data_IF_460633173847
#
_entry.id   IF_460633173847
#
_cell.length_a   1.000
_cell.length_b   1.000
_cell.length_c   1.000
_cell.angle_alpha   90.00
_cell.angle_beta   90.00
_cell.angle_gamma   90.00
#
_symmetry.space_group_name_H-M   'P 1'
#
loop_
_entity.id
_entity.type
_entity.pdbx_description
1 polymer ?
#
# COMPACT_ATOMS: atom_id res chain seq x y z
N UNK A 1 -27.74 8.68 51.80
CA UNK A 1 -26.51 7.87 50.91
C UNK A 1 -26.75 6.97 49.89
N UNK A 2 -27.71 5.98 50.25
CA UNK A 2 -27.95 5.01 49.57
C UNK A 2 -29.53 5.23 48.30
N UNK A 3 -29.45 6.59 48.00
CA UNK A 3 -30.46 6.57 46.99
C UNK A 3 -29.73 7.14 45.67
N UNK A 4 -28.34 7.58 45.98
CA UNK A 4 -27.50 8.31 44.70
C UNK A 4 -26.90 6.94 43.44
N UNK A 5 -26.46 6.05 44.67
CA UNK A 5 -26.41 5.16 43.69
C UNK A 5 -26.95 4.17 43.09
N UNK A 6 -28.11 4.29 43.27
CA UNK A 6 -29.05 3.38 42.36
C UNK A 6 -29.90 3.83 41.09
N UNK A 7 -29.68 5.53 41.30
CA UNK A 7 -29.72 6.30 40.07
C UNK A 7 -28.70 6.30 39.27
N UNK A 8 -27.39 6.36 39.49
CA UNK A 8 -26.27 6.00 38.83
C UNK A 8 -26.01 4.59 37.79
N UNK A 9 -27.03 3.70 38.69
CA UNK A 9 -26.57 2.10 37.91
C UNK A 9 -28.09 2.01 36.83
N UNK A 10 -29.16 2.35 37.17
CA UNK A 10 -30.06 2.91 35.96
C UNK A 10 -29.75 3.38 34.69
N UNK A 11 -29.51 4.77 35.16
CA UNK A 11 -28.98 5.42 33.62
C UNK A 11 -27.51 4.56 33.33
N UNK A 12 -26.39 3.78 34.02
CA UNK A 12 -25.86 3.09 33.41
C UNK A 12 -26.41 1.82 32.44
N UNK A 13 -27.66 0.97 32.76
CA UNK A 13 -28.44 0.50 31.89
C UNK A 13 -28.85 0.52 30.68
N UNK A 14 -29.28 1.85 30.57
CA UNK A 14 -30.06 2.29 29.93
C UNK A 14 -29.80 3.27 28.49
N UNK A 15 -28.62 3.65 29.05
CA UNK A 15 -27.41 3.75 27.72
C UNK A 15 -26.81 2.86 27.39
N UNK A 16 -26.49 1.36 28.30
CA UNK A 16 -26.05 -0.05 27.36
C UNK A 16 -27.20 -0.24 26.37
N UNK A 17 -28.46 -0.03 26.64
CA UNK A 17 -29.37 -0.72 25.78
C UNK A 17 -29.91 0.06 24.74
N UNK A 18 -29.22 1.33 24.58
CA UNK A 18 -29.47 2.07 23.03
C UNK A 18 -29.17 2.09 22.40
N UNK A 19 -30.24 1.36 21.07
CA UNK A 19 -29.94 0.73 19.77
C UNK A 19 -28.95 2.25 18.83
N UNK A 20 -28.49 1.31 18.06
CA UNK A 20 -27.88 2.63 16.72
C UNK A 20 -28.76 2.74 16.45
N UNK A 21 -29.50 4.27 16.03
CA UNK A 21 -30.43 4.97 15.62
C UNK A 21 -29.79 4.93 13.81
N UNK A 22 -28.74 5.03 13.76
CA UNK A 22 -27.53 5.16 11.97
C UNK A 22 -26.19 5.15 12.19
N UNK A 23 -25.78 4.07 11.08
CA UNK A 23 -24.99 3.90 10.42
C UNK A 23 -24.47 4.41 9.50
N UNK A 24 -23.48 5.17 9.56
CA UNK A 24 -22.96 5.89 8.37
C UNK A 24 -21.36 5.42 8.25
N UNK A 25 -21.40 5.35 6.96
CA UNK A 25 -20.06 4.60 6.49
C UNK A 25 -19.84 5.41 5.15
N UNK A 26 -18.84 5.63 4.79
CA UNK A 26 -18.04 7.12 4.32
C UNK A 26 -16.67 6.37 3.54
N UNK A 27 -16.21 7.13 2.46
CA UNK A 27 -15.04 6.95 2.08
C UNK A 27 -14.80 8.00 0.54
N UNK A 28 -14.13 7.94 -0.01
CA UNK A 28 -13.68 8.50 -1.47
C UNK A 28 -13.11 7.04 -1.95
N UNK A 29 -13.92 6.05 -2.27
CA UNK A 29 -13.84 4.57 -2.70
C UNK A 29 -14.00 4.18 -4.01
N UNK A 30 -13.23 3.27 -4.67
CA UNK A 30 -13.31 2.97 -6.63
C UNK A 30 -14.28 1.63 -6.12
N UNK A 31 -13.07 0.84 -5.62
CA UNK A 31 -13.07 -0.82 -5.48
C UNK A 31 -14.02 -1.30 -4.20
N UNK A 32 -14.53 -0.12 -3.86
CA UNK A 32 -15.09 -0.61 -2.16
C UNK A 32 -16.35 -0.44 -2.79
N UNK A 33 -17.39 -1.50 -1.89
CA UNK A 33 -18.89 -1.15 -2.49
C UNK A 33 -19.66 -1.02 -0.76
N UNK A 34 -19.33 0.12 -0.77
CA UNK A 34 -20.43 1.36 0.38
C UNK A 34 -21.64 0.26 1.27
N UNK A 35 -22.35 0.10 0.23
CA UNK A 35 -23.59 -0.62 0.43
C UNK A 35 -23.17 -2.32 1.05
N UNK A 36 -22.74 -2.94 0.42
CA UNK A 36 -22.23 -4.03 0.85
C UNK A 36 -21.78 -3.77 2.94
N UNK A 37 -20.85 -3.16 2.53
CA UNK A 37 -19.81 -2.53 3.64
C UNK A 37 -21.04 -2.47 5.18
N UNK A 38 -22.22 -1.44 4.68
CA UNK A 38 -23.44 -1.60 5.44
C UNK A 38 -24.13 -2.56 5.99
N UNK A 39 -24.47 -3.49 4.75
CA UNK A 39 -24.97 -3.83 5.15
C UNK A 39 -24.21 -5.74 5.81
N UNK A 40 -23.27 -5.36 5.92
CA UNK A 40 -22.26 -6.43 6.70
C UNK A 40 -22.13 -6.11 8.36
N UNK A 41 -22.10 -4.73 8.40
CA UNK A 41 -22.03 -4.21 9.68
C UNK A 41 -22.85 -4.19 10.42
N UNK A 42 -24.46 -3.84 9.74
CA UNK A 42 -25.32 -4.05 10.29
C UNK A 42 -25.90 -4.99 11.27
N UNK A 43 -25.39 -6.10 11.19
CA UNK A 43 -26.34 -7.08 12.24
C UNK A 43 -24.96 -7.02 13.60
N UNK A 44 -23.68 -6.58 13.09
CA UNK A 44 -22.97 -5.88 14.47
C UNK A 44 -23.16 -5.03 15.34
N UNK A 45 -23.59 -4.03 14.55
CA UNK A 45 -24.05 -2.59 15.20
C UNK A 45 -25.39 -3.39 16.29
N UNK A 46 -25.98 -4.32 15.96
CA UNK A 46 -27.66 -4.45 16.84
C UNK A 46 -27.06 -4.84 18.20
N UNK A 47 -25.68 -5.14 18.55
CA UNK A 47 -25.96 -4.96 20.17
C UNK A 47 -25.98 -3.59 20.77
N UNK A 48 -26.15 -3.13 20.20
CA UNK A 48 -26.56 -1.46 20.83
C UNK A 48 -25.12 -0.41 20.52
N UNK A 49 -25.51 0.76 20.63
CA UNK A 49 -24.49 2.31 20.96
C UNK A 49 -23.30 2.05 22.39
N UNK A 50 -23.60 1.53 22.90
CA UNK A 50 -22.39 1.83 23.72
C UNK A 50 -21.76 0.01 23.81
N UNK A 51 -22.51 -0.71 23.57
CA UNK A 51 -22.39 -2.24 23.37
C UNK A 51 -21.59 -2.69 22.39
N UNK A 52 -21.51 -1.90 21.31
CA UNK A 52 -20.84 -2.03 19.63
C UNK A 52 -18.99 -2.24 20.17
N UNK A 53 -18.38 -3.04 19.86
CA UNK A 53 -17.37 -2.76 19.42
C UNK A 53 -16.19 -2.43 18.73
N UNK A 54 -15.99 -1.04 18.40
CA UNK A 54 -15.50 -0.11 17.21
C UNK A 54 -14.29 -0.56 16.95
N UNK A 55 -13.16 -1.56 17.73
CA UNK A 55 -12.03 -2.08 17.25
C UNK A 55 -12.26 -3.14 16.80
N UNK A 56 -13.24 -4.24 16.98
CA UNK A 56 -14.02 -5.48 16.12
C UNK A 56 -14.22 -4.97 14.87
N UNK A 57 -15.33 -3.89 14.63
CA UNK A 57 -15.48 -3.30 13.61
C UNK A 57 -14.66 -2.96 12.40
N UNK A 58 -13.48 -2.51 13.56
CA UNK A 58 -11.82 -1.89 12.43
C UNK A 58 -11.40 -2.86 11.83
N UNK A 59 -10.98 -3.48 12.78
CA UNK A 59 -9.80 -4.75 12.31
C UNK A 59 -10.88 -5.49 11.14
N UNK A 60 -11.82 -6.51 11.44
CA UNK A 60 -12.83 -7.15 10.07
C UNK A 60 -12.63 -6.25 8.90
N UNK A 61 -12.91 -4.78 9.21
CA UNK A 61 -12.82 -4.18 7.57
C UNK A 61 -11.71 -3.66 6.83
N UNK A 62 -10.61 -3.31 7.86
CA UNK A 62 -9.10 -3.37 7.64
C UNK A 62 -8.51 -4.87 6.95
N UNK A 63 -9.38 -6.51 7.60
CA UNK A 63 -9.04 -6.98 6.61
C UNK A 63 -9.96 -7.11 5.03
N UNK A 64 -9.85 -6.55 4.60
CA UNK A 64 -10.74 -6.59 3.17
C UNK A 64 -9.50 -5.82 2.12
N UNK A 65 -9.40 -6.63 0.90
CA UNK A 65 -8.24 -6.46 0.28
C UNK A 65 -7.97 -4.76 -0.25
N UNK A 66 -9.11 -4.18 -0.83
CA UNK A 66 -8.80 -2.69 -0.94
C UNK A 66 -9.20 -1.77 0.28
N UNK A 67 -9.52 -1.80 1.48
CA UNK A 67 -9.59 -1.02 2.58
C UNK A 67 -7.96 -0.93 3.60
N UNK A 68 -6.96 0.27 3.56
CA UNK A 68 -6.38 0.54 4.08
C UNK A 68 -6.28 0.82 5.22
N UNK A 69 -7.14 2.07 5.96
CA UNK A 69 -7.79 2.46 6.98
C UNK A 69 -8.95 2.98 7.06
N UNK A 70 -9.66 1.98 8.36
CA UNK A 70 -10.67 2.36 8.98
C UNK A 70 -10.76 3.34 9.97
N UNK A 71 -11.50 4.09 9.86
CA UNK A 71 -11.75 5.37 11.69
C UNK A 71 -13.43 5.10 11.63
N UNK A 72 -13.31 4.52 12.73
CA UNK A 72 -14.74 4.64 13.48
C UNK A 72 -14.98 5.29 14.70
N UNK A 73 -15.84 5.81 14.77
CA UNK A 73 -16.38 6.49 16.08
C UNK A 73 -17.89 6.89 16.28
N UNK A 74 -18.42 7.39 17.30
CA UNK A 74 -19.12 7.03 18.27
C UNK A 74 -19.97 8.84 17.76
N UNK A 75 -20.87 8.94 17.69
CA UNK A 75 -21.81 10.48 17.20
C UNK A 75 -22.75 10.36 18.08
N UNK A 76 -23.08 10.93 19.41
CA UNK A 76 -24.16 10.88 20.45
C UNK A 76 -25.44 11.62 19.43
N UNK A 77 -26.54 11.25 19.75
CA UNK A 77 -26.82 10.22 20.45
C UNK A 77 -26.61 8.96 20.25
N UNK A 78 -26.74 8.30 19.04
CA UNK A 78 -26.98 7.24 18.69
C UNK A 78 -26.11 6.61 17.74
N UNK A 79 -25.51 7.31 16.85
CA UNK A 79 -24.67 7.21 15.73
C UNK A 79 -23.95 6.62 15.51
N UNK A 80 -23.11 5.50 14.65
CA UNK A 80 -22.13 5.24 14.40
C UNK A 80 -21.45 5.71 13.50
N UNK A 81 -20.51 6.29 13.41
CA UNK A 81 -19.15 7.05 11.79
C UNK A 81 -18.62 6.40 10.92
N UNK A 82 -18.29 5.24 10.31
CA UNK A 82 -17.00 4.35 9.59
C UNK A 82 -16.72 5.41 8.33
N UNK A 83 -15.33 5.75 8.82
CA UNK A 83 -14.60 6.15 7.68
C UNK A 83 -13.48 5.50 7.08
N UNK A 84 -13.82 4.86 5.64
CA UNK A 84 -12.40 4.08 5.08
C UNK A 84 -11.86 4.71 4.27
N UNK A 85 -10.68 4.47 4.02
CA UNK A 85 -9.64 5.02 3.31
C UNK A 85 -9.15 3.87 2.47
N UNK A 86 -9.21 3.77 1.11
CA UNK A 86 -9.06 2.72 0.23
C UNK A 86 -7.51 2.36 0.13
N UNK A 87 -6.97 1.48 -0.46
CA UNK A 87 -5.58 1.06 -0.70
C UNK A 87 -4.95 1.91 -2.22
N UNK A 88 -4.42 2.10 -2.42
CA UNK A 88 -3.66 2.49 -3.52
C UNK A 88 -2.48 2.39 -3.97
N UNK A 89 -2.97 0.98 -5.13
CA UNK A 89 -1.54 0.25 -5.38
C UNK A 89 -0.40 1.31 -6.19
N UNK A 90 0.71 1.32 -6.14
CA UNK A 90 2.14 1.74 -6.11
C UNK A 90 2.78 0.89 -7.34
N UNK A 91 2.83 -0.59 -7.27
CA UNK A 91 3.37 -1.30 -7.51
C UNK A 91 2.71 -2.62 -7.89
N UNK A 92 2.75 -3.25 -8.29
CA UNK A 92 2.45 -5.25 -8.69
C UNK A 92 3.73 -5.76 -7.95
N UNK A 93 2.90 -7.01 -6.81
CA UNK A 93 4.40 -7.83 -6.30
C UNK A 93 4.21 -9.06 -7.16
N UNK A 94 5.10 -9.89 -7.21
CA UNK A 94 5.10 -11.05 -7.78
C UNK A 94 4.31 -11.57 -8.71
N UNK A 95 3.90 -13.05 -8.44
CA UNK A 95 2.75 -13.03 -9.21
C UNK A 95 1.35 -12.83 -9.24
N UNK A 96 0.96 -12.10 -7.82
CA UNK A 96 0.06 -11.62 -7.49
C UNK A 96 -0.16 -10.39 -6.45
N UNK A 97 -0.87 -9.56 -6.70
CA UNK A 97 -1.47 -8.51 -5.50
C UNK A 97 -0.35 -7.22 -5.83
N UNK A 98 -0.77 -6.15 -4.79
CA UNK A 98 -0.52 -5.10 -5.12
C UNK A 98 0.41 -4.64 -3.96
N UNK A 99 1.14 -3.38 -3.98
CA UNK A 99 1.92 -3.08 -3.19
C UNK A 99 1.28 -1.79 -2.81
N UNK A 100 1.01 -0.97 -2.04
CA UNK A 100 0.87 0.41 -1.49
C UNK A 100 2.18 1.01 -1.45
N UNK A 101 1.95 2.01 -0.58
CA UNK A 101 3.21 3.78 -0.64
C UNK A 101 4.14 2.82 0.62
N UNK A 102 3.67 2.32 1.87
CA UNK A 102 4.34 1.94 2.95
C UNK A 102 4.76 -0.11 2.43
N UNK A 103 4.57 -0.01 0.96
CA UNK A 103 5.05 -1.89 0.92
C UNK A 103 4.32 -2.37 1.37
N UNK A 104 2.89 -2.68 1.75
CA UNK A 104 2.25 -3.65 2.17
C UNK A 104 1.17 -4.47 1.16
N UNK A 105 1.79 -5.67 1.07
CA UNK A 105 0.94 -6.37 -0.12
C UNK A 105 -0.49 -6.49 0.29
N UNK A 106 -1.24 -5.98 -0.41
CA UNK A 106 -2.92 -6.58 -0.38
C UNK A 106 -2.92 -7.21 -2.03
N UNK A 107 -3.87 -8.45 -1.43
CA UNK A 107 -4.24 -9.52 -2.47
C UNK A 107 -5.52 -8.93 -2.93
N UNK A 108 -5.67 -8.58 -4.13
CA UNK A 108 -6.66 -7.75 -5.49
C UNK A 108 -6.96 -8.68 -6.34
N UNK A 109 -8.10 -8.76 -7.05
CA UNK A 109 -7.84 -8.89 -8.46
C UNK A 109 -7.90 -8.32 -9.34
N UNK A 110 -6.59 -8.44 -10.30
CA UNK A 110 -6.13 -8.10 -10.92
C UNK A 110 -6.87 -7.07 -11.55
N UNK A 111 -7.05 -5.51 -11.87
CA UNK A 111 -7.55 -4.66 -12.65
C UNK A 111 -6.66 -4.22 -14.08
N UNK A 112 -7.33 -4.20 -14.86
CA UNK A 112 -6.96 -3.38 -15.88
C UNK A 112 -6.17 -1.94 -16.21
N UNK A 113 -6.81 -1.31 -15.10
CA UNK A 113 -6.08 -0.36 -14.70
C UNK A 113 -4.76 0.27 -14.20
N UNK A 114 -4.38 -1.22 -13.45
CA UNK A 114 -2.98 -0.95 -12.78
C UNK A 114 -2.00 -2.19 -13.41
N UNK A 115 -2.18 -2.35 -14.38
CA UNK A 115 -1.30 -3.24 -15.21
C UNK A 115 -0.06 -2.51 -15.52
N UNK A 116 0.15 -1.14 -15.55
CA UNK A 116 1.29 -0.94 -16.01
C UNK A 116 2.06 -0.08 -14.81
N UNK A 117 1.73 -0.67 -13.64
CA UNK A 117 2.61 -0.57 -12.78
C UNK A 117 3.63 -0.95 -12.36
N UNK A 118 4.52 -0.69 -12.06
CA UNK A 118 5.52 -1.83 -12.23
C UNK A 118 5.83 -2.77 -11.51
N UNK A 119 6.27 -3.55 -11.65
CA UNK A 119 6.32 -5.24 -11.36
C UNK A 119 7.51 -5.34 -10.01
N UNK A 120 6.95 -5.35 -8.97
CA UNK A 120 8.14 -5.65 -7.81
C UNK A 120 8.81 -7.16 -7.36
N UNK A 121 9.43 -7.91 -7.56
CA UNK A 121 10.00 -9.43 -7.44
C UNK A 121 11.08 -9.03 -6.75
N UNK A 122 11.09 -9.60 -5.12
CA UNK A 122 11.79 -10.36 -4.42
C UNK A 122 11.57 -11.44 -3.45
N UNK A 123 12.03 -11.95 -2.89
CA UNK A 123 11.85 -13.22 -1.81
C UNK A 123 10.80 -12.08 -0.98
N UNK A 124 9.63 -13.53 -0.25
CA UNK A 124 9.14 -13.40 1.06
C UNK A 124 9.73 -12.41 2.32
N UNK A 125 9.36 -11.01 2.98
CA UNK A 125 9.63 -10.09 3.88
C UNK A 125 10.84 -8.83 3.04
N UNK A 126 10.89 -8.97 1.74
CA UNK A 126 11.45 -7.87 1.24
C UNK A 126 10.59 -6.92 0.91
N UNK A 127 9.23 -6.82 0.98
CA UNK A 127 8.09 -6.01 0.38
C UNK A 127 8.07 -5.08 0.51
N UNK A 128 8.19 -4.04 1.70
CA UNK A 128 8.78 -3.06 2.51
C UNK A 128 9.95 -2.08 2.05
N UNK A 129 11.22 -3.03 1.95
CA UNK A 129 12.82 -2.97 2.21
C UNK A 129 12.38 -2.56 0.22
N UNK A 130 12.06 -2.93 -0.81
CA UNK A 130 12.08 -3.47 -2.11
C UNK A 130 11.30 -2.34 -2.56
N UNK A 131 9.91 -1.84 -2.06
CA UNK A 131 9.34 -0.28 -2.08
C UNK A 131 10.09 0.24 -2.20
N UNK A 132 10.70 0.79 -0.91
CA UNK A 132 11.25 1.85 -0.32
C UNK A 132 12.39 2.13 -1.29
N UNK A 133 13.22 0.64 -1.51
CA UNK A 133 14.47 1.18 -2.93
C UNK A 133 13.35 1.19 -4.40
N UNK A 134 12.72 0.93 -4.52
CA UNK A 134 11.79 1.55 -5.69
C UNK A 134 11.55 2.82 -5.71
N UNK A 135 11.14 3.68 -4.55
CA UNK A 135 10.63 4.54 -4.70
C UNK A 135 11.84 5.53 -4.46
N UNK A 136 13.20 5.33 -3.83
CA UNK A 136 14.39 6.29 -4.17
C UNK A 136 15.00 6.02 -5.50
N UNK A 137 14.98 4.79 -5.89
CA UNK A 137 15.22 5.05 -7.30
C UNK A 137 14.99 5.51 -8.37
N UNK A 138 13.38 5.57 -8.35
CA UNK A 138 12.57 6.10 -9.21
C UNK A 138 12.96 7.83 -9.06
N UNK A 139 12.79 8.14 -7.76
CA UNK A 139 13.13 9.69 -7.89
C UNK A 139 14.74 9.84 -7.50
N UNK A 140 16.04 8.77 -7.46
CA UNK A 140 17.17 9.52 -8.80
C UNK A 140 16.87 9.00 -10.34
N UNK A 141 16.30 8.60 -11.19
CA UNK A 141 16.22 8.09 -12.39
C UNK A 141 15.57 9.21 -12.65
N UNK A 142 14.71 9.89 -12.20
CA UNK A 142 13.63 10.92 -12.57
C UNK A 142 14.21 11.90 -14.13
N UNK A 143 15.37 12.06 -13.80
CA UNK A 143 15.66 13.70 -14.06
C UNK A 143 16.10 12.84 -15.87
N UNK A 144 16.43 11.43 -15.88
CA UNK A 144 17.11 10.82 -17.35
C UNK A 144 15.71 10.09 -17.86
N UNK A 145 14.46 10.68 -17.45
CA UNK A 145 13.42 10.35 -18.10
C UNK A 145 12.84 8.78 -18.36
N UNK A 146 13.76 8.23 -17.88
CA UNK A 146 13.49 6.39 -17.85
C UNK A 146 12.52 6.28 -16.80
N UNK A 147 11.37 5.25 -17.22
CA UNK A 147 10.46 4.91 -16.42
C UNK A 147 10.69 3.34 -16.13
N UNK A 148 11.08 2.78 -14.93
CA UNK A 148 10.93 1.86 -14.36
C UNK A 148 9.83 0.58 -14.45
N UNK A 149 9.97 -0.22 -15.02
CA UNK A 149 8.87 -1.30 -15.43
C UNK A 149 8.74 -2.51 -14.55
N UNK A 150 10.47 -2.87 -14.14
CA UNK A 150 10.70 -4.00 -13.07
C UNK A 150 12.05 -3.37 -12.13
N UNK A 151 11.57 -3.89 -10.88
CA UNK A 151 12.60 -4.06 -10.07
C UNK A 151 12.83 -5.28 -9.31
N UNK A 152 13.85 -5.86 -9.13
CA UNK A 152 14.03 -7.01 -8.65
C UNK A 152 15.39 -7.33 -7.91
N UNK A 153 15.06 -8.04 -6.94
CA UNK A 153 15.78 -8.48 -5.86
C UNK A 153 16.00 -9.73 -6.15
N UNK A 154 17.14 -10.35 -5.91
CA UNK A 154 17.73 -11.96 -6.10
C UNK A 154 18.27 -12.15 -4.46
N UNK A 155 17.67 -13.58 -3.71
CA UNK A 155 18.16 -13.90 -2.24
C UNK A 155 19.69 -13.69 -2.03
N UNK A 156 20.59 -12.99 -2.84
CA UNK A 156 21.97 -13.11 -2.88
C UNK A 156 22.24 -11.78 -2.33
N UNK A 157 20.45 -10.59 -2.72
CA UNK A 157 20.87 -9.18 -2.72
C UNK A 157 21.25 -8.50 -3.73
N UNK A 158 21.00 -9.57 -4.92
CA UNK A 158 21.27 -8.30 -6.20
C UNK A 158 20.34 -7.40 -6.44
N UNK A 159 20.38 -6.24 -7.16
CA UNK A 159 19.61 -5.64 -7.72
C UNK A 159 19.57 -5.30 -9.44
N UNK A 160 18.40 -5.45 -10.10
CA UNK A 160 18.57 -5.26 -11.14
C UNK A 160 17.28 -4.38 -11.68
N UNK A 161 17.22 -3.51 -12.57
CA UNK A 161 16.21 -2.81 -12.80
C UNK A 161 16.15 -3.08 -14.56
N UNK A 162 14.38 -3.06 -14.84
CA UNK A 162 14.24 -3.03 -16.07
C UNK A 162 13.42 -1.65 -16.28
N UNK A 163 13.89 -0.99 -17.51
CA UNK A 163 12.98 0.28 -17.69
C UNK A 163 11.63 -0.37 -18.91
N UNK A 164 10.41 0.53 -19.42
CA UNK A 164 9.44 0.73 -20.28
C UNK A 164 10.57 0.44 -21.87
N UNK A 165 11.62 1.41 -21.64
CA UNK A 165 12.62 1.31 -23.06
C UNK A 165 12.67 -0.04 -23.56
N UNK A 166 12.84 -0.92 -22.75
CA UNK A 166 13.87 -2.06 -23.01
C UNK A 166 15.04 -2.37 -22.04
N UNK A 167 15.43 -1.50 -21.94
CA UNK A 167 17.01 -1.51 -21.32
C UNK A 167 17.04 -1.81 -19.89
N UNK A 168 17.85 -2.94 -19.58
CA UNK A 168 17.96 -3.72 -18.30
C UNK A 168 19.51 -2.80 -17.23
N UNK A 169 19.58 -2.80 -16.50
CA UNK A 169 20.18 -2.12 -15.08
C UNK A 169 20.89 -3.17 -13.97
N UNK A 170 21.73 -3.69 -14.13
CA UNK A 170 22.40 -4.78 -13.10
C UNK A 170 23.31 -3.70 -11.79
N UNK A 171 22.63 -3.33 -10.99
CA UNK A 171 23.05 -2.92 -9.75
C UNK A 171 23.81 -3.67 -8.74
N UNK A 172 23.89 -4.72 -8.84
CA UNK A 172 24.26 -5.27 -7.86
C UNK A 172 23.56 -5.42 -6.50
N UNK A 173 24.42 -5.48 -5.15
CA UNK A 173 23.58 -5.40 -3.50
C UNK A 173 24.37 -3.85 -3.01
N UNK A 174 25.51 -4.05 -3.04
CA UNK A 174 26.24 -2.62 -2.87
C UNK A 174 26.16 -1.38 -3.42
N UNK A 175 26.42 -0.45 -2.86
CA UNK A 175 26.36 1.10 -3.12
C UNK A 175 25.98 1.56 -4.37
N UNK A 176 24.27 1.17 -4.46
CA UNK A 176 23.22 1.19 -5.27
C UNK A 176 23.19 2.56 -5.82
N UNK A 177 23.44 3.50 -4.84
CA UNK A 177 23.16 5.17 -5.23
C UNK A 177 24.21 5.57 -5.75
N UNK A 178 25.35 5.15 -5.66
CA UNK A 178 26.71 5.46 -6.33
C UNK A 178 26.68 4.45 -7.76
N UNK A 179 26.14 4.22 -7.82
CA UNK A 179 26.23 3.12 -9.09
C UNK A 179 25.16 4.01 -10.01
N UNK A 180 24.21 3.98 -9.41
CA UNK A 180 22.95 5.32 -10.32
C UNK A 180 23.23 6.53 -10.16
N UNK A 181 24.03 7.16 -9.70
CA UNK A 181 24.76 8.48 -10.04
C UNK A 181 25.67 7.93 -10.90
N UNK A 182 26.50 6.91 -11.33
CA UNK A 182 27.70 6.95 -12.37
C UNK A 182 26.34 6.87 -13.58
N UNK A 183 25.68 5.52 -13.41
CA UNK A 183 25.05 5.40 -14.36
C UNK A 183 24.03 7.06 -15.19
N UNK A 184 23.26 7.96 -14.30
CA UNK A 184 22.98 8.75 -14.90
C UNK A 184 24.11 9.50 -16.03
N UNK A 185 25.46 9.61 -15.63
CA UNK A 185 26.48 10.38 -16.04
C UNK A 185 26.66 9.78 -17.14
N UNK A 186 26.76 8.35 -17.54
CA UNK A 186 27.01 7.90 -18.40
C UNK A 186 25.89 8.11 -19.74
N UNK A 187 24.61 7.98 -18.88
CA UNK A 187 23.69 8.52 -20.08
C UNK A 187 23.58 9.38 -20.66
N UNK A 188 23.75 10.57 -19.58
CA UNK A 188 23.48 11.98 -20.44
C UNK A 188 24.62 12.43 -20.99
N UNK A 189 25.56 11.54 -20.82
CA UNK A 189 26.93 12.26 -21.68
C UNK A 189 27.54 11.12 -22.92
N UNK A 190 27.65 10.00 -22.87
CA UNK A 190 28.10 9.24 -23.50
C UNK A 190 27.52 8.00 -24.32
N UNK A 191 26.01 7.70 -23.27
CA UNK A 191 25.15 6.28 -24.54
C UNK A 191 24.35 7.50 -25.02
N UNK A 192 24.49 6.45 -26.31
CA UNK A 192 23.10 6.56 -27.25
C UNK A 192 21.65 5.71 -27.10
N UNK A 193 20.74 6.61 -26.48
CA UNK A 193 19.58 6.26 -25.42
C UNK A 193 18.93 4.92 -26.60
N UNK A 194 19.18 4.80 -27.41
CA UNK A 194 17.88 4.17 -28.58
C UNK A 194 18.46 2.85 -28.59
N UNK A 195 20.21 2.64 -28.32
CA UNK A 195 20.57 1.74 -28.75
C UNK A 195 21.22 0.28 -27.67
N UNK A 196 21.07 1.16 -26.85
CA UNK A 196 21.73 0.62 -25.13
C UNK A 196 20.64 -0.65 -25.00
N UNK A 197 21.01 -1.84 -24.87
CA UNK A 197 20.20 -3.17 -24.20
C UNK A 197 20.43 -3.40 -22.32
N UNK A 198 21.59 -2.89 -22.17
CA UNK A 198 21.67 -3.15 -21.05
C UNK A 198 22.84 -2.36 -20.55
N UNK A 199 23.32 -2.66 -19.27
CA UNK A 199 24.45 -1.84 -18.71
C UNK A 199 24.39 -2.61 -17.32
N UNK A 200 25.61 -3.23 -17.25
CA UNK A 200 26.52 -3.38 -15.92
C UNK A 200 27.25 -2.77 -15.05
N UNK A 201 26.62 -2.44 -14.10
CA UNK A 201 27.48 -1.53 -13.12
C UNK A 201 27.93 -1.88 -11.77
N UNK A 202 27.76 -3.13 -11.71
CA UNK A 202 28.26 -4.33 -10.68
C UNK A 202 30.61 -3.88 -10.42
N UNK A 203 30.57 -3.43 -11.68
CA UNK A 203 31.80 -3.25 -11.71
C UNK A 203 32.46 -1.84 -10.18
N UNK A 204 33.60 -2.01 -10.06
CA UNK A 204 33.81 -0.97 -8.86
C UNK A 204 33.66 1.05 -10.05
N UNK A 205 35.00 0.34 -10.76
CA UNK A 205 35.25 2.17 -11.59
C UNK A 205 34.61 1.68 -12.87
N UNK A 206 34.01 0.74 -13.59
CA UNK A 206 33.06 1.42 -14.61
C UNK A 206 31.91 0.77 -15.07
N UNK A 207 31.42 0.34 -15.80
CA UNK A 207 30.02 -0.25 -16.71
C UNK A 207 30.39 -0.94 -17.99
N UNK A 208 30.02 -2.28 -17.99
CA UNK A 208 29.62 -2.94 -19.48
C UNK A 208 28.53 -2.89 -19.81
N UNK A 209 28.50 -2.29 -20.98
CA UNK A 209 27.36 -1.98 -22.07
C UNK A 209 27.55 -3.10 -23.45
N UNK A 210 26.03 -3.22 -23.28
CA UNK A 210 25.76 -4.11 -24.26
C UNK A 210 24.65 -3.24 -25.33
N UNK A 211 24.71 -3.18 -26.56
CA UNK A 211 23.85 -2.76 -27.60
C UNK A 211 22.89 -3.40 -27.88
#
# INVERSE_FOLDING_TARGET
VTLVSAGLYQGGTHLSAQQVERLTVMGDVQHIDIEAIQSRLAPRVAAGFLATDLSDLRHELESLPWVYRVNTRRRWPAEIEVTLTEQRPLARWGEGGYLNHEGEVFAATPDPLYQDLPLLIGPDGAEVSLMRRYQTLAGLLEPTGLQISELSLDPLGQVAVRFDSGLSLLLGAKDISHRVKRFKRLWEEELPAQAVAKVDLRYEYGAAVTF
#
